data_IF_075166060479
#
_entry.id   IF_075166060479
#
_cell.length_a   1.000
_cell.length_b   1.000
_cell.length_c   1.000
_cell.angle_alpha   90.00
_cell.angle_beta   90.00
_cell.angle_gamma   90.00
#
_symmetry.space_group_name_H-M   'P 1'
#
loop_
_entity.id
_entity.type
_entity.pdbx_description
1 polymer ?
#
# COMPACT_ATOMS: atom_id res chain seq x y z
N UNK A 1 0.39 6.33 -14.85
CA UNK A 1 -0.65 7.83 -15.18
C UNK A 1 -0.31 8.87 -16.28
N UNK A 2 -1.36 8.92 -17.21
CA UNK A 2 -1.00 9.42 -18.42
C UNK A 2 -1.36 11.26 -17.90
N UNK A 3 -0.33 11.70 -18.15
CA UNK A 3 -0.60 13.78 -17.28
C UNK A 3 -0.65 14.08 -18.56
N UNK A 4 -0.80 13.56 -20.07
CA UNK A 4 -1.45 14.58 -21.04
C UNK A 4 -3.37 14.72 -21.18
N UNK A 5 -3.37 13.93 -20.14
CA UNK A 5 -4.85 13.53 -20.35
C UNK A 5 -5.39 13.25 -18.90
N UNK A 6 -4.55 13.38 -18.09
CA UNK A 6 -5.06 13.08 -16.40
C UNK A 6 -5.98 11.67 -15.83
N UNK A 7 -5.32 10.83 -16.86
CA UNK A 7 -6.13 9.63 -17.05
C UNK A 7 -4.78 7.81 -16.50
N UNK A 8 -5.88 7.28 -15.31
CA UNK A 8 -5.10 6.39 -14.71
C UNK A 8 -4.33 5.54 -15.62
N UNK A 9 -3.27 5.21 -16.03
CA UNK A 9 -3.16 5.00 -17.03
C UNK A 9 -1.67 3.68 -16.77
N UNK A 10 -1.38 2.75 -17.39
CA UNK A 10 -0.09 1.55 -16.83
C UNK A 10 0.50 1.32 -18.50
N UNK A 11 2.19 1.03 -18.45
CA UNK A 11 2.71 0.43 -19.93
C UNK A 11 3.22 -1.05 -19.41
N UNK A 12 2.25 -1.95 -18.57
CA UNK A 12 2.94 -3.04 -18.33
C UNK A 12 2.90 -3.78 -19.54
N UNK A 13 1.38 -3.79 -20.28
CA UNK A 13 1.38 -4.38 -21.36
C UNK A 13 2.13 -4.07 -22.70
N UNK A 14 3.33 -3.16 -22.53
CA UNK A 14 4.11 -2.49 -23.40
C UNK A 14 3.55 -1.56 -23.59
N UNK A 15 2.51 -0.97 -24.12
CA UNK A 15 1.89 -0.11 -24.72
C UNK A 15 0.87 1.08 -23.47
N UNK A 16 1.09 1.94 -23.61
CA UNK A 16 0.45 3.13 -22.73
C UNK A 16 -0.89 2.62 -22.62
N UNK A 17 -1.52 2.46 -21.63
CA UNK A 17 -3.19 1.82 -22.00
C UNK A 17 -3.54 2.40 -20.40
N UNK A 18 -4.81 3.13 -21.02
CA UNK A 18 -6.04 3.07 -19.94
C UNK A 18 -5.90 1.66 -18.81
N UNK A 19 -5.69 1.91 -17.43
CA UNK A 19 -5.42 0.75 -16.71
C UNK A 19 -7.10 -0.26 -16.61
N UNK A 20 -8.13 0.43 -16.55
CA UNK A 20 -9.44 -0.18 -16.83
C UNK A 20 -9.53 -1.00 -18.06
N UNK A 21 -8.76 -1.13 -19.03
CA UNK A 21 -8.69 -1.79 -20.20
C UNK A 21 -7.70 -3.30 -20.44
N UNK A 22 -6.92 -2.71 -19.31
CA UNK A 22 -5.25 -4.11 -19.73
C UNK A 22 -5.65 -4.43 -18.60
N UNK A 23 -5.78 -3.80 -16.79
CA UNK A 23 -6.23 -4.85 -15.68
C UNK A 23 -6.70 -6.40 -15.88
N UNK A 24 -6.13 -7.13 -14.90
CA UNK A 24 -6.26 -8.61 -15.11
C UNK A 24 -7.79 -8.61 -14.47
N UNK A 25 -8.72 -9.28 -15.17
CA UNK A 25 -10.34 -9.13 -15.07
C UNK A 25 -10.69 -9.64 -13.22
N UNK A 26 -9.81 -10.61 -13.28
CA UNK A 26 -10.35 -10.32 -11.57
C UNK A 26 -9.57 -9.49 -10.42
N UNK A 27 -9.00 -8.97 -10.87
CA UNK A 27 -8.16 -7.59 -9.91
C UNK A 27 -9.45 -6.59 -10.23
N UNK A 28 -10.08 -6.73 -8.86
CA UNK A 28 -11.64 -5.35 -9.08
C UNK A 28 -11.14 -4.61 -8.04
N UNK A 29 -9.80 -4.31 -7.50
CA UNK A 29 -9.61 -3.43 -6.95
C UNK A 29 -8.19 -2.45 -7.31
N UNK A 30 -8.26 -1.19 -7.39
CA UNK A 30 -6.40 -0.72 -7.04
C UNK A 30 -6.21 0.75 -5.64
N UNK A 31 -5.54 0.47 -5.58
CA UNK A 31 -4.69 1.68 -5.47
C UNK A 31 -4.36 2.50 -5.81
N UNK A 32 -5.20 4.32 -5.78
CA UNK A 32 -4.61 5.05 -6.68
C UNK A 32 -3.58 5.97 -5.41
N UNK A 33 -2.41 6.11 -6.12
CA UNK A 33 -1.17 6.91 -5.31
C UNK A 33 -0.27 7.80 -5.67
N UNK A 34 -0.17 8.91 -5.50
CA UNK A 34 -0.73 8.78 -4.15
C UNK A 34 -1.05 10.60 -4.07
N UNK A 35 -2.51 11.09 -3.58
CA UNK A 35 -1.92 12.53 -2.75
C UNK A 35 -1.53 12.81 -1.81
N UNK A 36 -0.24 14.11 -2.12
CA UNK A 36 0.27 14.71 -1.24
C UNK A 36 -0.67 15.62 -1.36
N UNK A 37 0.45 16.96 0.14
CA UNK A 37 -0.07 17.97 0.63
C UNK A 37 -1.16 18.00 1.84
N UNK A 38 -1.91 18.91 1.59
CA UNK A 38 -2.89 19.16 2.62
C UNK A 38 -4.21 18.90 2.06
N UNK A 39 -4.93 18.25 2.98
CA UNK A 39 -6.18 17.55 2.56
C UNK A 39 -7.04 18.78 2.09
N UNK A 40 -7.67 18.54 0.92
CA UNK A 40 -8.42 19.45 0.03
C UNK A 40 -8.36 20.33 -0.84
N UNK A 41 -6.90 20.49 -1.02
CA UNK A 41 -5.89 20.87 -1.95
C UNK A 41 -4.26 20.22 -2.47
N UNK A 42 -5.04 18.89 -2.23
CA UNK A 42 -4.01 17.60 -2.63
C UNK A 42 -3.38 18.02 -3.85
N UNK A 43 -2.14 17.66 -4.13
CA UNK A 43 -1.53 17.02 -5.35
C UNK A 43 -1.29 15.72 -5.75
N UNK A 44 -1.80 14.98 -6.63
CA UNK A 44 -1.11 14.18 -7.49
C UNK A 44 0.01 14.27 -8.45
N UNK A 45 0.98 14.37 -8.47
CA UNK A 45 2.47 14.64 -8.93
C UNK A 45 2.26 15.69 -10.11
N UNK A 46 1.59 16.72 -9.91
CA UNK A 46 0.94 17.98 -10.60
C UNK A 46 -0.19 18.09 -11.32
N UNK A 47 -0.79 16.47 -11.21
CA UNK A 47 -2.40 16.82 -11.24
C UNK A 47 -3.26 17.26 -10.34
N UNK A 48 -3.85 18.10 -11.03
CA UNK A 48 -5.22 18.65 -9.98
C UNK A 48 -6.02 17.87 -9.40
N UNK A 49 -6.52 17.62 -8.13
CA UNK A 49 -7.28 16.66 -7.69
C UNK A 49 -8.69 16.76 -8.27
N UNK A 50 -9.06 17.68 -8.74
CA UNK A 50 -10.45 18.05 -9.91
C UNK A 50 -10.31 17.52 -11.17
N UNK A 51 -9.18 17.55 -11.83
CA UNK A 51 -9.10 16.77 -13.13
C UNK A 51 -8.98 15.73 -12.89
N UNK A 52 -8.27 14.75 -12.06
CA UNK A 52 -7.80 13.45 -11.84
C UNK A 52 -9.35 12.99 -11.78
N UNK A 53 -10.68 13.68 -10.99
CA UNK A 53 -11.48 13.04 -10.05
C UNK A 53 -12.33 13.26 -11.53
N UNK A 54 -12.56 13.97 -12.14
CA UNK A 54 -13.25 14.29 -13.42
C UNK A 54 -12.95 13.49 -14.88
N UNK A 55 -12.05 13.20 -14.49
CA UNK A 55 -11.09 12.34 -15.47
C UNK A 55 -11.26 10.53 -15.38
N UNK A 56 -11.42 10.01 -13.82
CA UNK A 56 -10.82 9.09 -13.44
C UNK A 56 -12.49 8.25 -12.81
N UNK A 57 -13.01 8.90 -11.90
CA UNK A 57 -13.90 8.43 -11.01
C UNK A 57 -15.55 8.12 -11.76
N UNK A 58 -16.04 8.41 -12.54
CA UNK A 58 -17.06 7.96 -13.37
C UNK A 58 -16.67 6.96 -13.84
N UNK A 59 -15.62 6.52 -14.82
CA UNK A 59 -14.85 5.72 -15.77
C UNK A 59 -14.56 3.98 -14.98
N UNK A 60 -14.26 4.37 -13.54
CA UNK A 60 -14.21 2.94 -12.60
C UNK A 60 -15.32 2.73 -12.18
N UNK A 61 -16.22 3.57 -11.80
CA UNK A 61 -18.03 3.21 -11.36
C UNK A 61 -18.19 2.22 -12.98
N UNK A 62 -18.69 3.19 -13.58
CA UNK A 62 -19.30 2.75 -15.21
C UNK A 62 -18.14 0.94 -15.40
N UNK A 63 -16.74 0.46 -14.91
CA UNK A 63 -16.34 -0.61 -15.35
C UNK A 63 -16.35 -1.52 -13.94
N UNK A 64 -17.32 -0.84 -12.78
CA UNK A 64 -17.45 -1.48 -12.02
C UNK A 64 -16.13 -2.60 -11.11
N UNK A 65 -14.89 -1.37 -11.14
CA UNK A 65 -13.44 -1.53 -9.99
C UNK A 65 -13.82 -0.76 -9.09
N UNK A 66 -13.18 -1.01 -8.49
CA UNK A 66 -13.06 -0.52 -7.09
C UNK A 66 -11.92 0.33 -6.80
N UNK A 67 -11.51 1.20 -5.79
CA UNK A 67 -10.50 2.06 -5.60
C UNK A 67 -10.22 2.44 -3.54
N UNK A 68 -9.18 2.45 -3.59
CA UNK A 68 -8.37 3.06 -2.46
C UNK A 68 -7.58 4.23 -2.57
N UNK A 69 -7.94 5.36 -1.85
CA UNK A 69 -7.29 6.71 -2.10
C UNK A 69 -5.82 6.74 -0.96
N UNK A 70 -4.45 6.21 -1.68
CA UNK A 70 -3.18 6.11 -0.66
C UNK A 70 -2.67 7.65 -0.97
N UNK A 71 -2.86 8.40 0.63
CA UNK A 71 -1.96 9.44 0.67
C UNK A 71 -0.75 9.64 1.19
N UNK A 72 0.46 10.51 0.60
CA UNK A 72 2.00 10.35 1.34
C UNK A 72 2.65 9.72 -0.15
N UNK A 73 3.50 8.42 0.57
CA UNK A 73 4.36 8.18 0.23
C UNK A 73 5.81 8.39 -0.07
N UNK A 74 6.98 7.63 -0.48
CA UNK A 74 8.38 8.50 -0.10
C UNK A 74 8.90 9.72 -0.26
N UNK A 75 8.00 10.12 -1.50
CA UNK A 75 8.54 10.73 -2.08
C UNK A 75 7.14 12.72 -1.89
N UNK A 76 6.14 12.12 -0.42
CA UNK A 76 4.98 12.94 -0.17
C UNK A 76 4.93 13.09 0.93
N UNK A 77 4.41 14.13 1.29
CA UNK A 77 3.85 14.28 2.81
C UNK A 77 2.40 14.67 2.91
N UNK A 78 1.48 14.05 3.40
CA UNK A 78 0.03 14.20 3.61
C UNK A 78 -0.19 14.78 4.77
N UNK A 79 -1.09 15.89 4.47
CA UNK A 79 -1.32 16.95 6.09
C UNK A 79 -2.84 17.28 6.15
N UNK A 80 -3.66 17.11 7.42
CA UNK A 80 -4.78 17.16 7.49
C UNK A 80 -5.29 18.06 8.52
N UNK A 81 -5.45 19.63 8.60
CA UNK A 81 -5.59 20.53 9.50
C UNK A 81 -7.07 20.51 10.45
N UNK A 82 -8.23 19.39 9.80
CA UNK A 82 -9.21 19.96 9.92
C UNK A 82 -10.36 19.50 9.53
N UNK A 83 -11.36 18.84 10.15
CA UNK A 83 -12.44 17.99 10.05
C UNK A 83 -12.77 18.18 8.64
N UNK A 84 -13.56 19.83 8.35
CA UNK A 84 -13.51 19.71 6.95
C UNK A 84 -12.95 20.28 5.60
N UNK A 85 -11.90 19.60 6.43
CA UNK A 85 -10.99 19.62 5.09
C UNK A 85 -10.75 18.29 4.68
N UNK A 86 -10.39 17.38 5.44
CA UNK A 86 -10.73 15.43 5.57
C UNK A 86 -12.10 15.62 4.90
N UNK A 87 -13.35 16.19 5.14
CA UNK A 87 -14.60 16.15 4.63
C UNK A 87 -14.48 16.01 3.62
N UNK A 88 -14.18 17.52 3.12
CA UNK A 88 -14.11 17.70 1.63
C UNK A 88 -13.14 16.60 0.83
N UNK A 89 -12.29 16.14 1.17
CA UNK A 89 -10.92 15.52 0.58
C UNK A 89 -11.95 13.97 0.43
N UNK A 90 -12.50 13.61 1.66
CA UNK A 90 -13.61 12.00 0.88
C UNK A 90 -14.23 12.27 0.04
N UNK A 91 -15.28 13.56 0.15
CA UNK A 91 -16.55 13.71 -0.84
C UNK A 91 -15.82 13.65 -2.09
N UNK A 92 -14.37 14.43 -2.30
CA UNK A 92 -14.05 14.18 -3.76
C UNK A 92 -13.87 13.36 -4.60
N UNK A 93 -13.62 12.66 -3.81
CA UNK A 93 -13.22 10.92 -4.41
C UNK A 93 -14.59 10.05 -4.20
N UNK A 94 -15.66 10.26 -3.67
CA UNK A 94 -16.73 9.43 -2.97
C UNK A 94 -17.32 9.04 -4.22
N UNK A 95 -17.60 7.69 -4.58
CA UNK A 95 -18.61 7.40 -5.51
C UNK A 95 -19.18 5.40 -4.64
N UNK A 96 -19.33 5.04 -5.64
CA UNK A 96 -20.01 3.34 -5.35
C UNK A 96 -18.81 2.79 -5.17
N UNK A 97 -17.68 3.36 -6.37
CA UNK A 97 -16.29 2.49 -6.21
C UNK A 97 -15.15 2.75 -4.95
N UNK A 98 -15.26 3.93 -4.24
CA UNK A 98 -14.75 4.01 -3.18
C UNK A 98 -14.49 2.91 -2.25
N UNK A 99 -13.90 2.63 -1.57
CA UNK A 99 -13.52 1.61 -0.66
C UNK A 99 -12.96 2.00 0.37
N UNK A 100 -11.63 2.99 0.21
CA UNK A 100 -11.13 3.60 1.78
C UNK A 100 -10.79 4.53 1.18
N UNK A 101 -9.52 5.13 2.27
CA UNK A 101 -8.36 5.66 2.26
C UNK A 101 -7.07 5.12 3.11
N UNK A 102 -6.11 5.57 2.35
CA UNK A 102 -4.80 4.94 2.79
C UNK A 102 -4.01 5.74 3.68
N UNK A 103 -3.58 5.99 4.33
CA UNK A 103 -2.41 6.71 4.59
C UNK A 103 -0.85 6.46 5.03
N UNK A 104 -0.15 6.38 3.51
CA UNK A 104 1.39 6.02 3.47
C UNK A 104 1.79 7.13 4.36
N UNK A 105 2.66 6.60 5.01
CA UNK A 105 2.99 7.72 6.54
C UNK A 105 4.62 7.08 6.36
N UNK A 106 5.53 7.67 5.41
CA UNK A 106 6.51 7.31 5.38
C UNK A 106 8.00 8.15 6.41
N UNK A 107 7.57 9.16 6.25
CA UNK A 107 8.48 10.19 6.99
C UNK A 107 7.93 11.91 6.65
N UNK A 108 8.50 12.98 7.46
CA UNK A 108 8.66 14.23 6.93
C UNK A 108 7.37 14.81 7.67
N UNK A 109 5.75 13.94 8.40
CA UNK A 109 5.37 14.63 9.42
C UNK A 109 5.82 14.44 10.54
N UNK A 110 5.58 15.69 11.57
CA UNK A 110 6.01 15.40 13.12
C UNK A 110 4.47 15.14 13.89
N UNK A 111 4.79 14.76 14.98
CA UNK A 111 4.11 13.96 15.72
C UNK A 111 2.85 14.57 15.76
N UNK A 112 2.80 16.16 16.29
CA UNK A 112 1.41 17.18 16.07
C UNK A 112 0.72 16.56 14.17
N UNK A 113 1.14 16.17 13.74
CA UNK A 113 0.38 16.20 12.04
C UNK A 113 -0.06 14.95 12.69
N UNK A 114 0.70 13.62 12.80
CA UNK A 114 0.55 12.18 12.91
C UNK A 114 -0.63 12.43 13.76
N UNK A 115 -0.92 13.27 15.02
CA UNK A 115 -1.89 13.27 15.62
C UNK A 115 -2.76 13.81 15.53
N UNK A 116 -3.01 14.89 14.58
CA UNK A 116 -4.31 15.56 13.70
C UNK A 116 -4.59 15.01 13.11
N UNK A 117 -4.22 13.86 12.23
CA UNK A 117 -4.20 13.11 10.91
C UNK A 117 -5.23 11.44 11.57
N UNK A 118 -4.76 11.27 13.26
CA UNK A 118 -5.55 10.03 13.15
C UNK A 118 -6.84 10.27 14.21
N UNK A 119 -6.67 12.14 14.36
CA UNK A 119 -8.05 12.55 15.13
C UNK A 119 -8.94 13.21 14.16
N UNK A 120 -9.05 13.29 12.73
CA UNK A 120 -9.41 13.17 11.68
C UNK A 120 -9.78 12.43 11.04
N UNK A 121 -9.37 11.17 11.07
CA UNK A 121 -9.93 9.77 10.85
C UNK A 121 -10.95 8.89 12.11
N UNK A 122 -10.77 9.57 13.35
CA UNK A 122 -11.62 8.98 14.22
C UNK A 122 -12.88 10.08 13.74
N UNK A 123 -12.86 11.07 13.34
CA UNK A 123 -14.53 11.84 12.73
C UNK A 123 -14.72 11.37 12.01
N UNK A 124 -13.98 11.31 10.74
CA UNK A 124 -14.39 10.76 9.66
C UNK A 124 -15.50 9.30 9.32
N UNK A 125 -14.54 8.44 10.13
CA UNK A 125 -15.18 7.13 10.02
C UNK A 125 -16.22 6.93 11.09
N UNK A 126 -16.87 7.68 11.81
CA UNK A 126 -17.76 7.97 12.25
C UNK A 126 -18.97 8.28 10.94
N UNK A 127 -18.90 9.34 10.35
CA UNK A 127 -19.40 9.91 9.15
C UNK A 127 -19.57 8.90 8.30
N UNK A 128 -18.72 7.94 7.83
CA UNK A 128 -18.71 7.26 6.82
C UNK A 128 -17.97 5.77 7.33
N UNK A 129 -18.99 4.95 8.02
CA UNK A 129 -18.85 3.74 8.54
C UNK A 129 -18.66 2.90 7.28
N UNK A 130 -19.05 2.77 6.13
CA UNK A 130 -18.86 2.18 4.84
C UNK A 130 -17.39 2.45 4.33
N UNK A 131 -16.31 3.25 4.70
CA UNK A 131 -15.31 3.47 4.67
C UNK A 131 -14.30 2.71 5.67
N UNK A 132 -13.04 2.20 4.47
CA UNK A 132 -11.67 1.66 5.41
C UNK A 132 -10.78 2.61 5.11
N UNK A 133 -10.25 2.81 6.42
CA UNK A 133 -8.82 3.48 7.18
C UNK A 133 -8.18 2.31 7.27
N UNK A 134 -6.81 2.51 6.06
CA UNK A 134 -5.63 1.73 6.47
C UNK A 134 -4.58 2.78 6.91
N UNK A 135 -3.23 2.57 7.88
CA UNK A 135 -1.87 3.13 7.75
C UNK A 135 -1.34 2.04 7.27
N UNK A 136 -0.15 2.94 6.12
CA UNK A 136 0.91 1.78 5.39
C UNK A 136 1.86 2.62 6.47
N UNK A 137 2.53 1.44 6.76
CA UNK A 137 4.02 1.58 7.95
C UNK A 137 4.96 1.03 7.13
N UNK A 138 6.19 1.73 7.44
CA UNK A 138 7.38 0.95 7.31
C UNK A 138 7.54 -0.23 8.25
N UNK A 139 8.29 -1.22 8.30
CA UNK A 139 8.88 -2.11 9.08
C UNK A 139 9.79 -3.44 8.58
N UNK A 140 10.30 -3.85 9.85
CA UNK A 140 11.19 -5.04 9.70
C UNK A 140 10.68 -6.11 9.54
N UNK A 141 11.55 -7.21 9.33
CA UNK A 141 10.97 -8.98 9.28
C UNK A 141 11.71 -9.42 10.12
N UNK A 142 12.85 -9.11 10.96
CA UNK A 142 13.99 -9.71 11.76
C UNK A 142 13.21 -10.50 12.72
N UNK A 143 14.20 -10.43 13.98
CA UNK A 143 13.75 -10.91 15.42
C UNK A 143 13.14 -10.66 16.24
N UNK A 144 12.94 -8.83 15.84
CA UNK A 144 12.87 -7.70 16.98
C UNK A 144 11.48 -7.93 17.13
N UNK A 145 10.90 -8.01 18.70
CA UNK A 145 9.13 -7.96 19.22
C UNK A 145 8.67 -6.92 18.23
N UNK A 146 9.49 -5.14 18.25
CA UNK A 146 8.92 -4.39 17.84
C UNK A 146 9.55 -4.17 16.42
N UNK A 147 8.56 -4.07 15.39
CA UNK A 147 9.31 -4.14 13.98
C UNK A 147 9.38 -3.14 13.27
N UNK A 148 8.13 -1.87 13.58
CA UNK A 148 7.74 -1.24 12.88
C UNK A 148 8.98 0.73 12.74
N UNK A 149 9.22 1.15 12.02
CA UNK A 149 10.31 2.44 12.12
C UNK A 149 9.52 2.75 13.13
N UNK A 150 10.31 4.29 13.30
CA UNK A 150 10.42 4.60 14.51
C UNK A 150 8.88 5.91 13.75
N UNK A 151 8.78 6.55 12.78
CA UNK A 151 6.84 6.93 12.23
C UNK A 151 6.00 6.01 12.67
N UNK A 152 5.88 4.82 12.59
CA UNK A 152 4.69 3.68 12.49
C UNK A 152 4.88 3.65 13.97
N UNK A 153 5.98 3.65 15.05
CA UNK A 153 5.63 3.60 16.42
C UNK A 153 4.94 4.97 17.07
N UNK A 154 5.58 5.79 16.06
CA UNK A 154 4.05 7.42 16.59
C UNK A 154 2.90 7.61 15.82
N UNK A 155 2.29 6.28 14.60
CA UNK A 155 1.39 6.02 14.36
C UNK A 155 0.56 5.49 15.41
N UNK A 156 1.08 4.14 15.43
CA UNK A 156 0.66 3.16 16.51
C UNK A 156 -0.06 3.98 18.07
N UNK A 157 0.95 5.21 18.26
CA UNK A 157 0.66 5.52 19.77
C UNK A 157 -0.07 6.53 19.68
N UNK A 158 -0.54 7.56 18.72
CA UNK A 158 -1.32 8.27 18.50
C UNK A 158 -2.43 7.52 18.32
N UNK A 159 -2.47 6.29 17.69
CA UNK A 159 -3.81 5.86 17.23
C UNK A 159 -4.33 5.02 18.61
N UNK A 160 -3.63 4.27 19.86
CA UNK A 160 -3.81 4.44 21.33
C UNK A 160 -4.29 5.31 22.01
N UNK A 161 -3.75 6.82 21.88
CA UNK A 161 -4.06 7.89 22.28
C UNK A 161 -5.37 7.91 22.14
N UNK A 162 -5.91 8.65 20.82
CA UNK A 162 -7.03 9.24 20.28
C UNK A 162 -8.51 7.88 20.70
N UNK A 163 -8.08 6.60 20.92
CA UNK A 163 -8.64 5.31 20.49
C UNK A 163 -9.52 5.46 19.71
N UNK A 164 -8.88 5.29 18.58
CA UNK A 164 -9.24 4.75 17.59
C UNK A 164 -9.78 3.57 17.42
N UNK A 165 -10.87 3.14 16.94
CA UNK A 165 -10.37 1.52 16.43
C UNK A 165 -11.22 1.51 15.20
N UNK A 166 -11.24 0.34 14.98
CA UNK A 166 -11.87 -0.64 13.05
C UNK A 166 -10.89 -0.13 12.28
N UNK A 167 -9.36 0.12 12.23
CA UNK A 167 -9.01 1.03 11.41
C UNK A 167 -8.01 -0.88 11.06
N UNK A 168 -7.03 -0.36 9.71
CA UNK A 168 -6.23 -1.78 9.09
C UNK A 168 -4.63 -1.12 9.23
N UNK A 169 -3.33 -2.36 9.94
CA UNK A 169 -2.33 -1.41 9.32
C UNK A 169 -2.15 -2.03 7.97
N UNK A 170 -1.31 -2.02 7.17
CA UNK A 170 -0.95 -2.08 6.33
C UNK A 170 0.83 -1.92 5.98
N UNK A 171 1.15 -3.19 5.93
CA UNK A 171 2.99 -3.51 6.36
C UNK A 171 3.61 -3.30 5.30
N UNK A 172 4.62 -2.20 5.00
CA UNK A 172 5.49 -2.51 3.61
C UNK A 172 6.67 -3.48 4.46
N UNK A 173 6.09 -4.24 3.51
CA UNK A 173 6.97 -5.90 3.61
C UNK A 173 8.63 -5.44 3.36
N UNK A 174 9.44 -4.54 2.79
CA UNK A 174 9.86 -4.34 1.66
C UNK A 174 11.21 -3.44 2.36
N UNK A 175 12.36 -3.35 1.42
CA UNK A 175 13.34 -2.64 1.79
C UNK A 175 14.18 -2.52 3.62
N UNK A 176 14.19 -3.76 3.99
CA UNK A 176 14.22 -4.05 5.62
C UNK A 176 16.27 -3.57 5.47
N UNK A 177 17.11 -3.44 4.19
CA UNK A 177 18.36 -3.47 4.27
C UNK A 177 19.26 -4.22 4.34
N UNK A 178 20.19 -4.30 5.28
CA UNK A 178 21.41 -5.10 5.23
C UNK A 178 20.75 -6.45 5.44
N UNK A 179 21.26 -7.50 5.23
CA UNK A 179 20.58 -9.23 5.71
C UNK A 179 21.34 -9.27 6.46
N UNK A 180 20.58 -9.04 7.89
CA UNK A 180 21.01 -9.32 8.75
C UNK A 180 20.31 -9.63 10.11
N UNK A 181 19.88 -10.34 11.07
CA UNK A 181 18.97 -11.03 11.79
C UNK A 181 17.94 -9.92 12.84
N UNK A 182 18.51 -8.78 12.53
CA UNK A 182 17.92 -7.70 13.26
C UNK A 182 16.57 -7.26 12.34
N UNK A 183 17.02 -6.92 10.97
CA UNK A 183 16.32 -6.08 9.71
C UNK A 183 15.51 -7.26 8.72
N UNK A 184 15.43 -8.95 8.83
CA UNK A 184 14.94 -9.77 8.15
C UNK A 184 14.95 -11.01 8.73
N UNK A 185 14.40 -12.18 8.13
CA UNK A 185 14.37 -13.23 8.71
C UNK A 185 15.88 -13.77 7.25
N UNK A 186 16.46 -14.52 7.98
CA UNK A 186 17.58 -14.86 6.83
C UNK A 186 17.55 -16.22 6.75
N UNK A 187 17.39 -16.77 4.73
CA UNK A 187 17.57 -17.66 4.50
C UNK A 187 18.58 -18.81 4.69
N UNK A 188 18.29 -19.45 3.63
CA UNK A 188 19.89 -20.67 3.92
C UNK A 188 21.19 -20.00 3.26
N UNK A 189 20.90 -19.15 2.36
CA UNK A 189 21.98 -18.11 1.53
C UNK A 189 22.53 -17.36 2.43
N UNK A 190 22.30 -16.69 3.72
CA UNK A 190 22.47 -15.32 4.18
C UNK A 190 21.53 -14.34 3.80
N UNK A 191 20.89 -14.21 2.50
CA UNK A 191 19.71 -13.16 2.13
C UNK A 191 18.64 -13.16 2.81
N UNK A 192 17.75 -11.76 2.73
CA UNK A 192 16.49 -11.96 3.49
C UNK A 192 15.74 -13.37 2.65
N UNK A 193 15.00 -13.94 3.49
CA UNK A 193 13.94 -14.81 3.28
C UNK A 193 13.12 -13.57 2.70
N UNK A 194 12.21 -12.94 1.97
CA UNK A 194 11.32 -12.44 1.93
C UNK A 194 9.75 -12.57 2.14
N UNK A 195 9.55 -13.58 2.02
CA UNK A 195 7.78 -14.33 2.62
C UNK A 195 7.81 -14.40 3.89
N UNK A 196 9.54 -14.99 4.65
CA UNK A 196 9.31 -15.25 5.72
C UNK A 196 9.53 -13.97 6.72
N UNK A 197 10.10 -13.02 6.08
CA UNK A 197 10.10 -11.69 6.30
C UNK A 197 8.72 -10.77 6.61
N UNK A 198 8.46 -10.80 5.41
CA UNK A 198 6.88 -10.69 5.65
C UNK A 198 6.19 -10.72 7.28
N UNK A 199 5.92 -12.36 6.64
CA UNK A 199 5.04 -13.04 7.70
C UNK A 199 5.57 -12.52 8.81
N UNK A 200 7.08 -12.53 9.23
CA UNK A 200 7.35 -12.31 10.70
C UNK A 200 6.48 -10.67 11.18
N UNK A 201 6.92 -9.91 9.91
CA UNK A 201 6.45 -8.45 10.33
C UNK A 201 4.74 -8.07 11.02
N UNK A 202 4.04 -9.24 10.45
CA UNK A 202 2.90 -9.11 10.58
C UNK A 202 2.33 -9.35 11.91
N UNK A 203 3.37 -10.99 12.18
CA UNK A 203 3.06 -11.67 13.81
C UNK A 203 3.74 -10.61 14.47
N UNK A 204 4.42 -9.90 14.41
CA UNK A 204 5.63 -8.92 15.22
C UNK A 204 4.43 -8.18 15.50
N UNK A 205 3.51 -7.17 14.82
CA UNK A 205 2.74 -6.86 14.68
C UNK A 205 1.43 -6.84 15.71
N UNK A 206 0.92 -8.37 15.41
CA UNK A 206 -0.08 -8.60 16.32
C UNK A 206 0.55 -8.64 17.55
N UNK A 207 1.48 -9.54 17.68
CA UNK A 207 2.01 -9.66 19.38
C UNK A 207 2.67 -8.71 20.11
N UNK A 208 3.34 -7.57 19.46
CA UNK A 208 3.92 -6.29 19.79
C UNK A 208 2.45 -5.14 19.95
N UNK A 209 1.68 -5.13 19.35
CA UNK A 209 0.73 -3.89 19.28
C UNK A 209 -0.41 -4.47 19.63
N UNK A 210 -1.07 -5.92 19.48
CA UNK A 210 -2.65 -6.32 19.85
C UNK A 210 -3.01 -6.09 18.48
N UNK A 211 -2.10 -5.55 17.20
CA UNK A 211 -3.76 -5.79 16.35
C UNK A 211 -4.32 -6.84 16.27
N UNK A 212 -5.49 -7.25 15.83
CA UNK A 212 -5.65 -8.51 15.07
C UNK A 212 -5.33 -9.09 13.80
N UNK A 213 -4.82 -10.28 12.98
CA UNK A 213 -5.02 -10.54 11.77
C UNK A 213 -5.59 -9.68 10.67
N UNK A 214 -7.23 -10.05 11.23
CA UNK A 214 -8.20 -9.43 10.42
C UNK A 214 -8.02 -7.61 9.84
N UNK A 215 -7.40 -6.76 11.01
CA UNK A 215 -6.88 -5.61 11.05
C UNK A 215 -5.34 -5.73 9.80
N UNK A 216 -4.99 -6.76 9.72
CA UNK A 216 -3.18 -6.48 9.18
C UNK A 216 -3.31 -6.63 8.38
N UNK A 217 -2.87 -5.69 7.08
CA UNK A 217 -2.40 -6.18 5.61
C UNK A 217 -0.98 -5.60 5.62
N UNK A 218 -0.60 -6.87 4.00
CA UNK A 218 0.97 -6.00 4.05
C UNK A 218 1.38 -6.23 2.54
N UNK A 219 2.11 -5.15 1.95
CA UNK A 219 2.29 -4.90 0.99
C UNK A 219 4.08 -5.00 0.66
N UNK A 220 4.17 -6.03 0.06
CA UNK A 220 5.61 -6.43 -1.16
C UNK A 220 5.66 -5.64 -1.41
N UNK A 221 7.50 -4.89 -1.72
CA UNK A 221 7.67 -5.02 -3.02
C UNK A 221 7.72 -6.33 -4.00
N UNK A 222 7.31 -6.01 -5.39
CA UNK A 222 7.60 -7.48 -5.69
C UNK A 222 8.96 -7.25 -6.85
N UNK A 223 9.82 -8.83 -6.96
CA UNK A 223 10.46 -8.70 -7.66
C UNK A 223 11.77 -8.11 -6.89
N UNK A 224 13.01 -7.58 -7.35
CA UNK A 224 13.81 -6.35 -7.17
C UNK A 224 13.35 -5.74 -6.42
N UNK A 225 14.28 -5.41 -4.86
CA UNK A 225 13.83 -4.19 -4.08
C UNK A 225 15.42 -2.84 -4.29
N UNK A 226 15.13 -2.08 -3.66
CA UNK A 226 15.81 -0.73 -3.02
C UNK A 226 17.21 -0.72 -2.84
N UNK A 227 16.79 -1.94 -1.66
CA UNK A 227 18.05 -3.26 -0.76
C UNK A 227 18.91 -3.95 -1.95
N UNK A 228 19.92 -3.86 -1.71
CA UNK A 228 21.03 -5.32 -2.58
C UNK A 228 20.47 -5.85 -1.55
N UNK A 229 20.20 -7.19 -2.82
CA UNK A 229 19.57 -8.79 -2.47
C UNK A 229 18.29 -8.93 -2.13
N UNK A 230 17.20 -8.02 -2.01
CA UNK A 230 15.89 -8.83 -1.70
C UNK A 230 15.23 -8.60 -2.90
N UNK A 231 14.86 -9.61 -3.58
CA UNK A 231 14.00 -10.22 -4.27
C UNK A 231 12.47 -10.63 -4.02
N UNK A 232 11.91 -9.92 -3.96
CA UNK A 232 10.66 -10.59 -3.78
C UNK A 232 9.94 -11.76 -5.16
N UNK A 233 9.95 -12.84 -4.79
CA UNK A 233 9.65 -13.82 -6.11
C UNK A 233 8.12 -14.45 -6.13
N UNK A 234 7.98 -15.06 -7.39
CA UNK A 234 6.77 -15.65 -7.45
C UNK A 234 6.53 -16.61 -6.19
N UNK A 235 8.12 -17.52 -6.22
CA UNK A 235 7.45 -18.39 -4.62
C UNK A 235 7.00 -17.79 -3.50
N UNK A 236 7.43 -16.68 -3.33
CA UNK A 236 7.24 -15.89 -1.59
C UNK A 236 5.64 -15.20 -2.12
N UNK A 237 5.07 -15.29 -3.18
CA UNK A 237 3.76 -14.70 -3.25
C UNK A 237 3.03 -16.16 -2.60
N UNK A 238 3.41 -17.39 -3.01
CA UNK A 238 2.76 -18.88 -2.72
C UNK A 238 2.65 -18.76 -1.44
N UNK A 239 3.40 -18.41 -0.46
CA UNK A 239 3.81 -18.63 0.83
C UNK A 239 3.40 -18.11 1.53
N UNK A 240 3.42 -16.26 1.28
CA UNK A 240 2.66 -15.31 1.79
C UNK A 240 1.23 -15.34 1.60
N UNK A 241 1.10 -15.29 0.35
CA UNK A 241 -0.79 -15.85 0.04
C UNK A 241 -1.21 -16.93 0.97
N UNK A 242 -0.26 -18.51 1.09
CA UNK A 242 -1.06 -19.36 1.47
C UNK A 242 -0.92 -18.90 3.12
N UNK A 243 -0.35 -18.00 3.70
CA UNK A 243 -0.64 -17.92 5.40
C UNK A 243 -1.06 -17.27 5.81
N UNK A 244 -1.54 -16.05 4.56
CA UNK A 244 -2.31 -14.60 4.58
C UNK A 244 -3.56 -15.39 4.85
N UNK A 245 -4.24 -16.16 4.14
CA UNK A 245 -5.22 -17.18 3.90
C UNK A 245 -5.84 -17.92 5.51
N UNK A 246 -4.85 -18.58 5.55
CA UNK A 246 -4.69 -19.34 7.17
C UNK A 246 -5.21 -18.57 7.87
N UNK A 247 -4.05 -17.45 8.24
CA UNK A 247 -4.66 -16.84 9.46
C UNK A 247 -5.63 -15.87 9.02
N UNK A 248 -6.38 -15.39 8.16
CA UNK A 248 -7.09 -14.25 7.83
C UNK A 248 -6.97 -12.95 7.82
N UNK A 249 -5.71 -12.73 7.32
CA UNK A 249 -5.25 -11.37 7.14
C UNK A 249 -6.40 -10.32 6.25
N UNK A 250 -5.96 -9.20 6.53
CA UNK A 250 -7.23 -8.41 5.81
C UNK A 250 -7.23 -8.17 4.83
N UNK A 251 -5.74 -8.20 3.94
CA UNK A 251 -5.50 -7.90 2.66
C UNK A 251 -3.94 -8.13 2.27
N UNK A 252 -3.81 -8.56 0.92
CA UNK A 252 -2.57 -8.45 0.42
C UNK A 252 -2.38 -6.90 -0.63
N UNK A 253 -1.28 -6.26 -0.71
CA UNK A 253 -0.93 -5.09 -1.86
C UNK A 253 0.25 -5.55 -2.20
N UNK A 254 0.88 -4.84 -3.74
CA UNK A 254 2.29 -5.01 -3.78
C UNK A 254 2.06 -3.36 -4.36
N UNK A 255 3.57 -3.11 -4.13
CA UNK A 255 4.39 -1.83 -4.59
C UNK A 255 4.86 -2.49 -6.04
N UNK A 256 4.84 -2.55 -7.60
CA UNK A 256 3.40 -1.62 -7.89
C UNK A 256 3.04 -1.95 -8.95
N UNK A 257 1.73 -1.93 -9.22
CA UNK A 257 1.02 -2.35 -10.44
C UNK A 257 2.09 -2.00 -11.88
N UNK A 258 2.68 -1.29 -11.93
CA UNK A 258 3.50 -0.43 -13.01
C UNK A 258 4.58 -1.56 -13.18
N UNK A 259 5.05 -2.10 -11.72
CA UNK A 259 6.35 -2.95 -12.15
C UNK A 259 6.04 -4.38 -12.58
N UNK A 260 4.66 -4.79 -12.51
CA UNK A 260 4.57 -6.08 -12.87
C UNK A 260 4.85 -6.83 -14.44
N UNK A 261 5.49 -6.66 -15.16
CA UNK A 261 6.33 -7.25 -16.12
C UNK A 261 7.69 -6.97 -15.72
N UNK A 262 8.37 -7.93 -16.57
CA UNK A 262 9.48 -8.57 -16.26
C UNK A 262 10.32 -7.46 -17.31
N UNK A 263 11.82 -7.39 -16.64
CA UNK A 263 12.97 -7.01 -16.80
C UNK A 263 14.11 -7.45 -16.39
N UNK A 264 15.67 -7.00 -16.78
CA UNK A 264 16.71 -7.78 -16.20
C UNK A 264 17.10 -7.79 -14.94
N UNK A 265 17.41 -8.53 -14.35
CA UNK A 265 16.98 -8.94 -12.74
C UNK A 265 18.06 -7.60 -12.00
N UNK A 266 17.89 -7.19 -10.94
CA UNK A 266 18.60 -6.17 -10.49
C UNK A 266 17.69 -5.45 -9.50
N UNK A 267 18.36 -4.04 -8.88
CA UNK A 267 17.64 -3.44 -8.42
C UNK A 267 15.80 -2.64 -8.91
N UNK A 268 15.76 -2.24 -7.76
CA UNK A 268 14.25 -1.55 -8.05
C UNK A 268 14.01 -0.41 -9.72
N UNK A 269 13.09 -0.75 -9.87
CA UNK A 269 12.33 0.18 -10.72
C UNK A 269 11.22 0.29 -11.08
N UNK A 270 10.75 1.70 -11.24
CA UNK A 270 9.54 2.01 -11.11
C UNK A 270 8.44 1.82 -12.38
N UNK A 271 9.38 0.64 -13.16
CA UNK A 271 8.16 0.65 -15.11
C UNK A 271 8.02 -1.37 -15.03
N UNK A 272 9.51 -2.17 -13.88
CA UNK A 272 9.31 -3.39 -14.60
C UNK A 272 10.05 -3.53 -13.16
N UNK A 273 9.68 -5.32 -13.06
CA UNK A 273 9.64 -6.27 -11.89
C UNK A 273 11.32 -5.86 -10.92
N UNK A 274 12.38 -6.01 -12.22
CA UNK A 274 13.46 -6.48 -12.13
C UNK A 274 14.13 -7.70 -11.42
N UNK A 275 13.55 -8.90 -11.82
CA UNK A 275 13.10 -9.95 -11.69
C UNK A 275 13.05 -11.13 -12.94
N UNK A 276 12.52 -10.55 -13.95
CA UNK A 276 12.75 -11.19 -15.04
C UNK A 276 12.25 -12.66 -15.87
N UNK A 277 11.51 -12.98 -14.56
CA UNK A 277 10.84 -14.78 -14.75
C UNK A 277 9.09 -14.90 -14.37
N UNK A 278 8.41 -13.84 -14.34
CA UNK A 278 7.30 -13.18 -13.72
C UNK A 278 6.30 -13.16 -14.71
N UNK A 279 6.83 -12.83 -16.22
CA UNK A 279 5.71 -12.16 -17.17
C UNK A 279 5.18 -11.05 -16.66
N UNK A 280 4.19 -10.73 -17.93
CA UNK A 280 3.28 -9.92 -17.76
C UNK A 280 2.53 -9.82 -17.01
N UNK A 281 1.88 -9.34 -16.11
CA UNK A 281 0.91 -9.39 -15.16
C UNK A 281 1.17 -10.56 -13.83
N UNK A 282 2.17 -11.18 -14.11
CA UNK A 282 2.64 -12.52 -13.16
C UNK A 282 2.57 -12.07 -11.63
N UNK A 283 2.85 -11.06 -11.27
CA UNK A 283 2.49 -11.11 -9.46
C UNK A 283 0.63 -10.99 -9.45
N UNK A 284 0.11 -9.79 -10.42
CA UNK A 284 -1.03 -9.61 -10.13
C UNK A 284 -1.86 -11.17 -10.13
N UNK A 285 -1.54 -12.46 -11.36
CA UNK A 285 -1.76 -13.47 -11.66
C UNK A 285 -1.50 -14.47 -10.50
N UNK A 286 -1.06 -14.39 -9.81
CA UNK A 286 -0.37 -15.27 -8.71
C UNK A 286 -1.18 -15.03 -7.65
N UNK A 287 -0.98 -13.76 -7.37
CA UNK A 287 -1.79 -13.63 -5.93
C UNK A 287 -3.45 -13.34 -6.28
N UNK A 288 -3.91 -13.59 -6.78
CA UNK A 288 -5.14 -13.62 -7.60
C UNK A 288 -5.60 -14.67 -7.19
N UNK A 289 -4.80 -15.73 -8.12
CA UNK A 289 -4.88 -17.62 -8.15
C UNK A 289 -4.50 -17.78 -6.21
N UNK A 290 -3.43 -17.38 -6.04
CA UNK A 290 -3.39 -18.00 -4.80
C UNK A 290 -4.21 -17.81 -3.69
N UNK A 291 -4.88 -16.74 -3.91
CA UNK A 291 -5.88 -15.99 -2.76
C UNK A 291 -7.42 -16.82 -3.40
N UNK A 292 -7.44 -17.29 -4.23
CA UNK A 292 -8.74 -17.81 -4.67
C UNK A 292 -9.67 -16.56 -5.48
N UNK A 293 -8.91 -15.16 -5.56
CA UNK A 293 -10.11 -14.64 -6.25
C UNK A 293 -11.06 -14.40 -7.27
#
# INVERSE_FOLDING_TARGET
MDWNVDQISTSVTGARSPVLNVMPAKQTSLTWAFASGECGSENWAGVTPAALVAQNVSQWVGANKKYIISTGGANGVFTCGSDAGFESFIQRYNSASLQGIDFDIEGGQSQDVINALIARVKVAKANHPGLRFSFTLATLGGNSPQSLGGIGVNVMNAIKSSGLGGYYINLMAMDYGSAIASNCTLGSGGKCDMAQSAINSAVNLHNYWGVPYNQIEVTPMIGGNDATDEVFTIANVDTLSAWAKANGLAGIHFWSLDRDVDCAAGSASATCNSYGQAGTWGFTNRFVSDLGL
#
